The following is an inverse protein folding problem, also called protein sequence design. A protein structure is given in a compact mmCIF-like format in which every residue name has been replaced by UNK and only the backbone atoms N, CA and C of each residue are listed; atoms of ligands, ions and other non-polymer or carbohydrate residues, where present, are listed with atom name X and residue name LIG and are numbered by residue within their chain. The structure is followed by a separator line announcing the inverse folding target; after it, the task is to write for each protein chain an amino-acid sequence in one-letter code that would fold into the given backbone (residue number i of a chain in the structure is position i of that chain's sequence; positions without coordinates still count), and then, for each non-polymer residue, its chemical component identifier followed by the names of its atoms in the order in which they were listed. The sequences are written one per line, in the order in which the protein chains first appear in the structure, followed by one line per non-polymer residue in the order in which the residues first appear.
data_IF_167683911549
#
_entry.id   IF_167683911549
#
_cell.length_a   1.000
_cell.length_b   1.000
_cell.length_c   1.000
_cell.angle_alpha   90.00
_cell.angle_beta   90.00
_cell.angle_gamma   90.00
#
_symmetry.space_group_name_H-M   'P 1'
#
loop_
_entity.id
_entity.type
_entity.pdbx_description
1 polymer ?
#
# COMPACT_ATOMS: atom_id res chain seq x y z
N UNK A 1 28.45 -3.34 -38.78
CA UNK A 1 27.86 -2.05 -38.38
C UNK A 1 26.48 -2.92 -38.57
N UNK A 2 24.96 -2.26 -37.83
CA UNK A 2 23.78 -3.33 -38.29
C UNK A 2 23.40 -2.40 -39.37
N UNK A 3 23.99 -0.76 -39.24
CA UNK A 3 23.19 0.00 -40.43
C UNK A 3 23.54 -0.70 -42.26
N UNK A 4 24.69 -0.33 -42.58
CA UNK A 4 25.02 -0.79 -43.92
C UNK A 4 24.43 -2.60 -44.11
N UNK A 5 24.09 -3.36 -43.58
CA UNK A 5 23.84 -4.65 -43.54
C UNK A 5 22.05 -4.79 -43.81
N UNK A 6 21.82 -3.38 -43.02
CA UNK A 6 20.29 -3.22 -43.80
C UNK A 6 19.70 -2.54 -45.06
N UNK A 7 21.19 -1.86 -45.89
CA UNK A 7 21.44 -0.60 -47.18
C UNK A 7 20.98 0.55 -46.64
N UNK A 8 21.36 1.11 -44.81
CA UNK A 8 21.36 2.26 -44.48
C UNK A 8 22.85 3.06 -44.76
N UNK A 9 22.71 4.03 -45.35
CA UNK A 9 24.12 4.46 -44.71
C UNK A 9 23.98 5.31 -44.05
N UNK A 10 24.60 5.30 -42.91
CA UNK A 10 25.19 6.52 -41.58
C UNK A 10 26.24 7.37 -42.06
N UNK A 11 25.53 8.43 -41.40
CA UNK A 11 26.67 9.81 -42.26
C UNK A 11 26.69 10.59 -40.30
N UNK A 12 27.84 10.86 -39.58
CA UNK A 12 27.70 11.29 -38.12
C UNK A 12 28.93 12.93 -38.50
N UNK A 13 28.28 14.07 -39.53
CA UNK A 13 29.29 15.08 -39.74
C UNK A 13 29.90 15.31 -38.67
N UNK A 14 29.60 15.73 -36.98
CA UNK A 14 30.69 15.84 -36.33
C UNK A 14 32.09 15.33 -36.03
N UNK A 15 31.05 13.97 -36.33
CA UNK A 15 32.71 12.28 -36.00
C UNK A 15 33.06 12.24 -37.26
N UNK A 16 33.00 12.70 -38.24
CA UNK A 16 33.53 12.11 -39.53
C UNK A 16 33.73 11.14 -39.86
N UNK A 17 32.21 10.50 -40.01
CA UNK A 17 31.47 9.05 -39.90
C UNK A 17 30.83 9.19 -41.57
N UNK A 18 31.45 8.64 -42.43
CA UNK A 18 30.49 8.18 -43.38
C UNK A 18 30.68 6.90 -44.17
N UNK A 19 29.77 5.97 -43.54
CA UNK A 19 29.43 4.37 -43.97
C UNK A 19 29.42 4.05 -45.41
N UNK A 20 29.78 5.17 -46.10
CA UNK A 20 29.82 4.75 -47.87
C UNK A 20 31.35 5.18 -48.29
N UNK A 21 32.35 5.64 -47.40
CA UNK A 21 33.49 5.94 -47.87
C UNK A 21 35.03 4.73 -47.17
N UNK A 22 34.65 3.80 -46.26
CA UNK A 22 35.46 2.76 -45.53
C UNK A 22 34.64 2.00 -44.06
N UNK A 23 35.20 0.91 -43.70
CA UNK A 23 34.57 0.97 -42.13
C UNK A 23 35.13 1.95 -41.12
N UNK A 24 34.75 2.42 -40.09
CA UNK A 24 35.37 3.56 -39.02
C UNK A 24 35.06 2.80 -38.18
N UNK A 25 36.07 1.53 -37.90
CA UNK A 25 36.16 0.96 -36.24
C UNK A 25 36.34 1.60 -35.18
N UNK A 26 36.64 2.92 -34.94
CA UNK A 26 37.07 3.80 -34.03
C UNK A 26 35.12 3.91 -33.67
N UNK A 27 34.31 4.30 -34.34
CA UNK A 27 32.72 4.79 -34.03
C UNK A 27 32.30 3.90 -33.08
N UNK A 28 32.26 3.00 -32.87
CA UNK A 28 31.86 2.03 -31.78
C UNK A 28 32.53 2.44 -30.87
N UNK A 29 33.62 2.83 -30.41
CA UNK A 29 34.58 2.85 -29.18
C UNK A 29 34.52 3.96 -28.67
N UNK A 30 34.37 5.39 -29.71
CA UNK A 30 33.91 6.78 -28.99
C UNK A 30 32.85 6.66 -28.46
N UNK A 31 31.61 6.10 -29.32
CA UNK A 31 30.57 5.84 -28.62
C UNK A 31 30.47 5.55 -27.19
N UNK A 32 31.10 4.67 -26.89
CA UNK A 32 31.64 4.13 -25.15
C UNK A 32 32.01 5.06 -24.61
N UNK A 33 32.89 5.90 -25.37
CA UNK A 33 33.41 6.56 -24.41
C UNK A 33 32.69 7.84 -24.10
N UNK A 34 31.45 8.21 -24.61
CA UNK A 34 30.66 9.37 -24.49
C UNK A 34 29.68 8.92 -23.49
N UNK A 35 29.40 7.58 -23.72
CA UNK A 35 28.41 6.75 -22.64
C UNK A 35 28.98 6.87 -21.56
N UNK A 36 30.20 6.55 -20.78
CA UNK A 36 30.73 6.56 -19.99
C UNK A 36 30.69 8.00 -19.43
N UNK A 37 30.97 8.90 -20.13
CA UNK A 37 31.14 10.46 -19.62
C UNK A 37 29.99 10.60 -18.85
N UNK A 38 28.56 10.42 -19.99
CA UNK A 38 27.60 10.52 -19.15
C UNK A 38 27.03 10.35 -17.73
N UNK A 39 27.60 8.59 -18.06
CA UNK A 39 27.26 7.65 -16.97
C UNK A 39 27.77 8.28 -15.72
N UNK A 40 29.12 9.13 -16.02
CA UNK A 40 30.03 9.34 -15.20
C UNK A 40 29.49 10.51 -14.41
N UNK A 41 29.37 11.41 -15.11
CA UNK A 41 28.44 12.70 -14.65
C UNK A 41 27.40 12.52 -14.10
N UNK A 42 26.23 11.61 -14.60
CA UNK A 42 25.42 11.56 -13.98
C UNK A 42 25.65 10.68 -12.59
N UNK A 43 26.64 9.89 -12.29
CA UNK A 43 26.70 9.53 -11.24
C UNK A 43 27.00 10.59 -10.31
N UNK A 44 27.92 11.24 -10.46
CA UNK A 44 28.61 12.64 -9.64
C UNK A 44 27.36 13.20 -9.22
N UNK A 45 26.58 14.05 -9.99
CA UNK A 45 25.74 14.97 -9.83
C UNK A 45 24.58 14.69 -9.00
N UNK A 46 24.63 12.84 -9.03
CA UNK A 46 23.68 11.79 -7.61
C UNK A 46 24.21 12.22 -6.40
N UNK A 47 25.76 11.66 -6.52
CA UNK A 47 26.27 12.08 -5.19
C UNK A 47 26.88 13.37 -4.42
N UNK A 48 26.57 14.14 -5.29
CA UNK A 48 26.57 16.06 -4.98
C UNK A 48 24.65 16.10 -4.34
N UNK A 49 23.90 16.03 -5.08
CA UNK A 49 22.41 15.90 -4.42
C UNK A 49 22.45 15.16 -3.55
N UNK A 50 23.27 13.84 -3.40
CA UNK A 50 22.47 12.78 -2.43
C UNK A 50 23.26 13.35 -1.25
N UNK A 51 24.63 14.18 -1.12
CA UNK A 51 25.38 14.66 -0.07
C UNK A 51 24.81 16.13 0.52
N UNK A 52 23.89 16.83 -0.40
CA UNK A 52 23.05 18.24 0.09
C UNK A 52 22.01 17.41 0.37
N UNK A 53 21.19 16.73 0.03
CA UNK A 53 19.91 15.93 0.62
C UNK A 53 20.61 15.31 2.32
N UNK A 54 21.38 14.51 2.18
CA UNK A 54 21.70 14.26 3.37
C UNK A 54 22.38 14.67 4.60
N UNK A 55 22.77 16.52 4.01
CA UNK A 55 22.89 17.43 4.94
C UNK A 55 21.69 18.20 5.32
N UNK A 56 20.78 17.75 5.36
CA UNK A 56 18.91 18.39 5.69
C UNK A 56 18.50 19.63 4.70
N UNK A 57 19.64 20.06 3.79
CA UNK A 57 18.88 20.99 2.98
C UNK A 57 18.15 20.33 1.60
N UNK A 58 17.09 21.09 0.95
CA UNK A 58 16.44 20.75 0.08
C UNK A 58 16.94 20.90 -1.19
N UNK A 59 16.44 19.24 -1.37
CA UNK A 59 16.86 19.08 -2.82
C UNK A 59 16.64 20.01 -4.52
N UNK A 60 15.14 20.38 -4.00
CA UNK A 60 13.97 20.65 -4.67
C UNK A 60 14.45 22.55 -5.02
N UNK A 61 14.31 22.75 -6.08
CA UNK A 61 14.32 24.34 -6.87
C UNK A 61 13.35 25.15 -5.98
N UNK A 62 12.48 24.68 -5.60
CA UNK A 62 11.16 25.36 -5.40
C UNK A 62 10.09 24.26 -4.04
N UNK A 63 10.00 25.45 -3.09
CA UNK A 63 9.00 24.78 -1.92
C UNK A 63 7.95 24.22 -2.64
N UNK A 64 7.07 23.99 -1.64
CA UNK A 64 5.76 23.82 -1.67
C UNK A 64 4.78 24.76 -1.70
N UNK A 65 3.53 24.62 -2.09
CA UNK A 65 2.30 25.64 -2.18
C UNK A 65 2.48 25.74 -0.51
N UNK A 66 2.58 27.63 -0.44
CA UNK A 66 2.36 27.65 1.25
C UNK A 66 3.68 28.39 1.51
N UNK A 67 4.76 27.78 0.78
CA UNK A 67 6.02 27.94 1.56
C UNK A 67 7.13 29.09 0.42
N UNK A 68 8.01 30.14 0.70
CA UNK A 68 8.99 30.63 0.34
C UNK A 68 10.22 30.19 0.63
N UNK A 69 11.61 29.88 -0.47
CA UNK A 69 12.39 29.54 0.09
C UNK A 69 13.59 31.20 -0.40
N UNK A 70 13.98 31.13 0.65
CA UNK A 70 14.97 32.31 0.78
C UNK A 70 16.47 31.39 0.56
N UNK A 71 17.33 32.73 0.24
CA UNK A 71 19.06 32.85 -0.38
C UNK A 71 19.15 31.70 0.32
N UNK A 72 19.26 31.38 1.42
CA UNK A 72 19.66 30.33 2.53
C UNK A 72 19.06 29.06 1.93
N UNK A 73 17.83 28.95 1.10
CA UNK A 73 17.22 27.61 1.09
C UNK A 73 16.24 27.24 2.29
N UNK A 74 16.30 28.54 3.42
CA UNK A 74 14.98 27.79 4.43
C UNK A 74 13.74 28.19 3.56
N UNK A 75 12.89 27.35 4.22
CA UNK A 75 11.35 27.79 4.33
C UNK A 75 10.29 28.84 4.86
N UNK A 76 10.26 29.74 4.09
CA UNK A 76 9.59 30.73 4.95
C UNK A 76 7.89 30.97 4.25
N UNK A 77 7.02 30.78 5.52
CA UNK A 77 5.83 30.94 5.35
C UNK A 77 4.88 31.78 4.64
N UNK A 78 4.48 31.46 3.07
CA UNK A 78 3.64 32.72 2.36
C UNK A 78 2.25 32.91 3.10
N UNK A 79 2.11 34.25 3.71
CA UNK A 79 1.11 34.61 3.86
C UNK A 79 0.00 35.12 2.95
N UNK A 80 0.39 34.79 1.67
CA UNK A 80 -0.89 34.68 0.92
C UNK A 80 -1.37 33.57 0.73
N UNK A 81 -0.48 32.27 0.28
CA UNK A 81 -0.94 30.60 0.11
C UNK A 81 -0.92 29.83 0.95
N UNK A 82 -0.20 30.30 2.64
CA UNK A 82 -0.37 29.54 3.55
C UNK A 82 -2.27 29.34 4.42
N UNK A 83 -2.29 30.32 4.59
CA UNK A 83 -4.38 30.47 5.19
C UNK A 83 -5.03 29.56 3.91
N UNK A 84 -4.50 29.52 2.52
CA UNK A 84 -5.37 28.36 1.12
C UNK A 84 -5.02 27.12 2.26
N UNK A 85 -3.90 26.58 1.99
CA UNK A 85 -3.91 25.74 2.94
C UNK A 85 -4.38 25.22 4.12
N UNK A 86 -4.07 26.11 5.78
CA UNK A 86 -5.18 25.85 6.52
C UNK A 86 -6.89 25.41 6.27
N UNK A 87 -7.06 26.45 5.05
CA UNK A 87 -8.42 26.13 4.80
C UNK A 87 -8.73 25.06 3.90
N UNK A 88 -7.80 24.53 3.52
CA UNK A 88 -8.11 23.25 2.88
C UNK A 88 -8.39 21.55 3.89
N UNK A 89 -6.94 22.21 4.77
CA UNK A 89 -7.14 20.71 5.99
C UNK A 89 -8.62 21.27 6.61
N UNK A 90 -8.60 22.05 7.41
CA UNK A 90 -9.67 22.36 8.11
C UNK A 90 -11.18 21.83 7.02
N UNK A 91 -11.25 22.24 6.28
CA UNK A 91 -12.44 22.10 5.08
C UNK A 91 -12.48 19.56 4.59
N UNK A 92 -11.48 19.42 4.97
CA UNK A 92 -10.93 17.96 5.05
C UNK A 92 -11.70 17.11 6.23
N UNK A 93 -10.88 18.13 7.55
CA UNK A 93 -11.91 17.68 9.01
C UNK A 93 -12.70 18.21 8.64
N UNK A 94 -13.68 18.96 7.97
CA UNK A 94 -15.31 18.91 7.88
C UNK A 94 -15.97 17.81 7.29
N UNK A 95 -15.06 16.91 7.12
CA UNK A 95 -15.77 15.80 5.88
C UNK A 95 -15.72 16.15 4.22
N UNK A 96 -15.62 17.45 4.01
CA UNK A 96 -15.06 17.36 2.69
C UNK A 96 -14.31 16.34 1.78
N UNK A 97 -14.98 16.18 0.72
CA UNK A 97 -13.40 15.30 -0.22
C UNK A 97 -12.71 16.17 -0.93
N UNK A 98 -11.97 15.75 -1.40
CA UNK A 98 -10.69 16.68 -2.49
C UNK A 98 -11.33 17.13 -3.48
N UNK A 99 -12.75 16.74 -4.06
CA UNK A 99 -13.09 17.18 -4.98
C UNK A 99 -13.98 18.22 -4.67
N UNK A 100 -14.47 18.07 -3.41
CA UNK A 100 -15.61 19.06 -3.17
C UNK A 100 -14.96 20.39 -2.72
N UNK A 101 -13.83 20.30 -1.87
CA UNK A 101 -12.66 20.86 -1.55
C UNK A 101 -12.10 21.93 -2.91
N UNK A 102 -11.79 21.22 -4.12
CA UNK A 102 -11.39 21.93 -5.16
C UNK A 102 -12.55 22.52 -6.12
N UNK A 103 -14.14 21.92 -5.97
CA UNK A 103 -15.05 22.81 -6.67
C UNK A 103 -15.24 23.76 -5.61
N UNK A 104 -15.01 23.58 -4.15
CA UNK A 104 -15.06 25.41 -3.23
C UNK A 104 -13.96 26.60 -3.60
N UNK A 105 -12.68 25.74 -3.28
CA UNK A 105 -11.98 26.66 -3.70
C UNK A 105 -11.94 27.53 -5.29
N UNK A 106 -12.82 27.11 -6.20
CA UNK A 106 -12.94 27.52 -7.63
C UNK A 106 -13.82 28.35 -7.72
N UNK A 107 -15.11 28.20 -6.86
CA UNK A 107 -16.15 28.77 -6.21
C UNK A 107 -15.76 30.06 -5.70
N UNK A 108 -14.66 29.98 -4.72
CA UNK A 108 -14.05 30.92 -3.78
C UNK A 108 -13.17 32.43 -5.12
N UNK A 109 -13.23 31.71 -6.39
CA UNK A 109 -11.70 32.39 -7.22
C UNK A 109 -10.57 32.63 -6.87
N UNK A 110 -9.83 31.34 -5.93
CA UNK A 110 -8.77 31.59 -5.09
C UNK A 110 -8.28 30.87 -6.68
N UNK A 111 -6.82 31.52 -6.44
CA UNK A 111 -5.61 31.54 -7.90
C UNK A 111 -5.30 30.23 -7.66
N UNK A 112 -4.92 28.94 -8.52
CA UNK A 112 -4.29 28.26 -7.94
C UNK A 112 -2.87 28.34 -8.19
N UNK A 113 -1.86 27.25 -7.75
CA UNK A 113 -0.33 27.10 -7.29
C UNK A 113 0.03 27.76 -8.62
N UNK A 114 -0.43 27.00 -9.59
CA UNK A 114 0.51 27.79 -11.03
C UNK A 114 0.19 28.90 -11.80
N UNK A 115 -1.07 29.37 -11.43
CA UNK A 115 -1.15 30.99 -11.74
C UNK A 115 -0.45 31.99 -10.55
N UNK A 116 -0.94 31.20 -9.16
CA UNK A 116 0.20 32.22 -8.38
C UNK A 116 1.69 32.48 -8.59
N UNK A 117 2.26 31.13 -8.74
CA UNK A 117 3.63 31.37 -9.55
C UNK A 117 4.01 31.91 -10.66
N UNK A 118 3.00 31.62 -11.69
CA UNK A 118 3.20 32.50 -12.85
C UNK A 118 2.94 34.48 -12.74
N UNK A 119 2.14 34.64 -11.59
CA UNK A 119 1.60 36.15 -11.21
C UNK A 119 3.42 36.46 -10.42
N UNK A 120 3.84 35.37 -9.82
CA UNK A 120 5.41 36.05 -9.46
C UNK A 120 6.54 35.75 -10.23
N UNK A 121 6.64 34.82 -10.96
CA UNK A 121 7.85 34.38 -11.49
C UNK A 121 7.85 34.55 -13.29
N UNK A 122 6.29 34.90 -13.79
CA UNK A 122 6.30 34.79 -15.30
C UNK A 122 6.57 33.06 -16.01
N UNK A 123 6.75 31.94 -15.05
CA UNK A 123 7.11 30.83 -15.53
C UNK A 123 5.17 29.89 -15.76
N UNK A 124 5.43 29.78 -17.08
CA UNK A 124 4.05 29.17 -17.37
C UNK A 124 4.17 27.29 -17.46
N UNK A 125 5.41 26.96 -16.37
CA UNK A 125 5.30 25.37 -16.96
C UNK A 125 4.31 24.98 -16.32
N UNK A 126 3.45 25.57 -15.32
CA UNK A 126 1.85 24.93 -14.36
C UNK A 126 0.51 25.80 -14.97
N UNK A 127 0.79 26.94 -15.52
CA UNK A 127 -0.03 28.37 -16.13
C UNK A 127 -0.81 27.71 -16.88
N UNK A 128 -2.42 27.78 -16.84
CA UNK A 128 -2.99 27.52 -17.72
C UNK A 128 -4.23 28.59 -17.85
N UNK A 129 -4.30 29.15 -19.39
CA UNK A 129 -4.47 30.44 -19.90
C UNK A 129 -6.14 29.63 -19.40
N UNK A 130 -7.56 30.49 -18.90
CA UNK A 130 -8.85 30.46 -19.01
C UNK A 130 -8.62 29.37 -18.14
N UNK A 131 -8.06 28.71 -17.14
CA UNK A 131 -8.10 27.79 -16.11
C UNK A 131 -7.13 28.76 -14.13
N UNK A 132 -7.25 29.39 -14.46
CA UNK A 132 -6.58 30.38 -13.46
C UNK A 132 -6.71 29.96 -11.55
N UNK A 133 -8.41 30.08 -11.57
CA UNK A 133 -8.77 29.58 -10.25
C UNK A 133 -9.43 27.96 -10.70
N UNK A 134 -8.84 27.51 -11.65
CA UNK A 134 -9.62 25.87 -11.96
C UNK A 134 -8.85 25.04 -10.70
N UNK A 135 -9.17 24.50 -9.39
CA UNK A 135 -8.53 23.62 -8.95
C UNK A 135 -8.73 21.87 -9.68
N UNK A 136 -7.36 21.38 -9.69
CA UNK A 136 -7.62 20.26 -10.18
C UNK A 136 -7.86 19.55 -8.62
N UNK A 137 -8.50 18.36 -8.57
CA UNK A 137 -8.48 17.29 -7.19
C UNK A 137 -7.59 16.81 -6.88
N UNK A 138 -6.73 16.37 -7.84
CA UNK A 138 -5.46 15.83 -7.89
C UNK A 138 -3.83 16.93 -6.77
N UNK A 139 -4.49 18.02 -7.67
CA UNK A 139 -3.72 19.21 -6.73
C UNK A 139 -4.11 19.40 -4.82
N UNK A 140 -5.60 19.30 -4.52
CA UNK A 140 -5.81 18.97 -3.43
C UNK A 140 -5.08 17.85 -2.67
N UNK A 141 -5.46 16.65 -3.50
CA UNK A 141 -4.71 15.12 -2.91
C UNK A 141 -3.67 15.52 -2.67
N UNK A 142 -2.27 16.02 -3.53
CA UNK A 142 -1.12 15.88 -3.26
C UNK A 142 -0.87 16.80 -1.94
N UNK A 143 -1.80 17.89 -2.00
CA UNK A 143 -1.80 19.11 -0.87
C UNK A 143 -1.49 18.18 0.39
N UNK A 144 -3.11 17.43 0.48
CA UNK A 144 -3.46 16.67 1.95
C UNK A 144 -2.28 15.84 2.27
N UNK A 145 -1.62 15.04 1.09
CA UNK A 145 -0.94 13.85 1.44
C UNK A 145 0.90 14.60 1.96
N UNK A 146 0.97 15.46 1.39
CA UNK A 146 2.40 16.17 1.70
C UNK A 146 2.96 16.32 3.37
N UNK A 147 3.57 15.69 3.85
CA UNK A 147 3.97 15.52 5.00
C UNK A 147 4.75 17.35 5.58
N UNK A 148 5.21 17.52 4.37
CA UNK A 148 6.42 18.87 4.60
C UNK A 148 5.63 20.10 5.08
N UNK A 149 4.17 19.78 5.00
CA UNK A 149 3.31 21.06 6.42
C UNK A 149 3.53 20.85 7.55
N UNK A 150 3.90 19.95 8.08
CA UNK A 150 4.17 19.72 9.44
C UNK A 150 5.50 20.19 10.02
N UNK A 151 6.27 20.91 8.81
CA UNK A 151 7.73 21.46 9.33
C UNK A 151 8.55 20.82 8.99
N UNK A 152 8.26 19.59 8.88
CA UNK A 152 9.34 18.31 7.96
C UNK A 152 10.14 19.22 7.14
N UNK A 153 11.64 18.60 6.81
CA UNK A 153 11.76 18.03 4.67
C UNK A 153 12.20 16.76 4.56
N UNK A 154 11.31 16.69 4.02
CA UNK A 154 11.56 14.97 3.04
C UNK A 154 12.22 15.04 1.54
N UNK A 155 13.34 15.21 1.65
CA UNK A 155 14.11 14.27 0.43
C UNK A 155 14.27 12.72 -0.22
N UNK A 156 14.28 12.98 -1.42
CA UNK A 156 14.77 11.90 -2.14
C UNK A 156 13.01 10.96 -2.39
N UNK A 157 12.13 11.74 -2.40
CA UNK A 157 10.61 11.12 -2.84
C UNK A 157 10.47 10.53 -4.09
N UNK A 158 11.40 10.88 -4.94
CA UNK A 158 11.52 10.36 -6.47
C UNK A 158 13.09 9.49 -6.80
N UNK A 159 13.41 8.83 -7.27
CA UNK A 159 14.29 8.50 -8.04
C UNK A 159 14.24 8.31 -9.22
N UNK A 160 15.22 8.63 -10.56
CA UNK A 160 15.67 7.89 -12.20
C UNK A 160 16.20 6.47 -11.75
N UNK A 161 15.98 5.72 -12.07
CA UNK A 161 16.38 4.22 -12.06
C UNK A 161 17.85 4.63 -13.08
N UNK A 162 17.52 4.89 -13.75
CA UNK A 162 19.00 5.24 -15.68
C UNK A 162 18.84 6.55 -15.95
N UNK A 163 19.77 7.31 -15.96
CA UNK A 163 20.28 8.15 -16.96
C UNK A 163 19.77 8.46 -17.93
N UNK A 164 19.32 7.55 -18.49
CA UNK A 164 18.82 7.21 -20.29
C UNK A 164 17.33 7.26 -20.17
N UNK A 165 16.93 7.11 -18.93
CA UNK A 165 14.90 6.90 -18.81
C UNK A 165 14.64 8.74 -18.11
N UNK A 166 14.21 8.79 -18.84
CA UNK A 166 13.29 10.59 -18.88
C UNK A 166 12.57 10.56 -17.09
N UNK A 167 11.20 9.09 -17.49
CA UNK A 167 10.24 8.77 -16.07
C UNK A 167 11.21 8.89 -14.60
N UNK A 168 10.59 9.06 -13.54
CA UNK A 168 10.87 9.19 -12.52
C UNK A 168 10.26 7.97 -11.85
N UNK A 169 10.78 7.12 -10.93
CA UNK A 169 9.93 6.43 -10.03
C UNK A 169 9.50 6.75 -8.34
N UNK A 170 8.80 6.74 -7.97
CA UNK A 170 7.92 7.06 -6.59
C UNK A 170 9.00 6.18 -5.76
N UNK A 171 9.80 6.94 -4.54
CA UNK A 171 10.54 6.07 -3.91
C UNK A 171 9.80 5.87 -2.65
N UNK A 172 9.83 4.33 -2.02
CA UNK A 172 9.44 4.08 -0.85
C UNK A 172 10.09 4.65 0.44
N UNK A 173 9.57 5.10 1.22
CA UNK A 173 9.67 5.92 2.54
C UNK A 173 10.71 5.87 3.65
N UNK A 174 11.31 4.04 3.26
CA UNK A 174 12.25 3.93 3.89
C UNK A 174 13.73 4.47 3.36
N UNK A 175 13.54 4.71 2.28
CA UNK A 175 14.38 5.52 0.65
C UNK A 175 14.66 6.87 1.13
N UNK A 176 13.54 7.67 1.95
CA UNK A 176 13.66 9.47 2.25
C UNK A 176 14.06 9.49 3.09
N UNK A 177 14.67 10.92 2.97
CA UNK A 177 15.09 11.83 4.31
C UNK A 177 14.13 12.36 4.68
N UNK A 178 14.14 12.37 5.67
CA UNK A 178 13.26 12.83 6.83
C UNK A 178 14.03 13.51 8.05
N UNK A 179 14.07 15.05 8.01
CA UNK A 179 14.25 15.87 8.45
C UNK A 179 12.95 16.69 9.58
N UNK A 180 13.23 16.45 10.94
CA UNK A 180 11.93 17.05 11.41
C UNK A 180 12.38 18.31 11.73
N UNK A 181 11.36 19.43 12.48
CA UNK A 181 11.33 20.72 12.74
C UNK A 181 12.82 21.72 11.92
N UNK A 182 12.39 21.19 10.53
CA UNK A 182 13.11 21.85 9.31
C UNK A 182 12.85 23.63 9.26
N UNK A 183 11.45 23.75 9.23
CA UNK A 183 10.72 24.61 9.16
C UNK A 183 9.60 25.05 9.57
N UNK A 184 9.07 26.45 10.04
CA UNK A 184 7.71 26.42 10.72
C UNK A 184 6.86 25.93 10.17
N UNK A 185 6.07 25.10 10.98
CA UNK A 185 4.70 24.18 10.09
C UNK A 185 3.70 25.26 10.34
N UNK A 186 3.25 25.09 9.04
CA UNK A 186 1.75 25.54 8.30
C UNK A 186 0.34 24.79 9.02
N UNK A 187 0.69 23.46 9.22
CA UNK A 187 -0.40 22.83 10.07
C UNK A 187 0.20 21.63 11.20
N UNK A 188 -0.25 21.62 12.36
CA UNK A 188 0.37 20.52 13.09
C UNK A 188 0.14 19.17 13.27
N UNK A 189 1.76 18.40 13.59
CA UNK A 189 1.32 16.99 13.28
C UNK A 189 0.17 15.99 13.54
N UNK A 190 -0.71 16.52 14.61
CA UNK A 190 -1.67 16.01 15.04
C UNK A 190 -2.74 16.14 13.99
N UNK A 191 -3.21 17.52 13.41
CA UNK A 191 -3.75 18.07 12.73
C UNK A 191 -3.95 16.75 11.22
N UNK A 192 -2.28 16.66 10.66
CA UNK A 192 -1.98 16.37 9.61
C UNK A 192 -2.29 14.51 9.57
N UNK A 193 -1.95 13.75 10.74
CA UNK A 193 -2.26 12.14 11.08
C UNK A 193 -3.83 12.14 10.84
N UNK A 194 -4.41 12.94 11.76
CA UNK A 194 -5.69 12.77 11.57
C UNK A 194 -6.95 12.72 10.22
N UNK A 195 -5.81 13.83 9.15
CA UNK A 195 -6.36 14.02 7.89
C UNK A 195 -6.21 12.42 7.42
N UNK A 196 -5.34 12.07 7.44
CA UNK A 196 -4.66 10.98 6.46
C UNK A 196 -5.65 10.17 6.54
N UNK A 197 -5.89 9.44 8.63
CA UNK A 197 -6.76 8.22 9.06
C UNK A 197 -8.01 8.86 8.04
N UNK A 198 -8.58 9.73 8.39
CA UNK A 198 -10.05 10.01 7.77
C UNK A 198 -9.73 9.82 6.06
N UNK A 199 -9.03 9.89 5.35
CA UNK A 199 -8.66 9.73 4.21
C UNK A 199 -8.54 7.97 3.87
N UNK A 200 -7.98 7.42 4.51
CA UNK A 200 -7.97 5.97 4.70
C UNK A 200 -8.94 5.21 5.13
N UNK A 201 -10.13 6.24 6.06
CA UNK A 201 -11.26 5.70 6.11
C UNK A 201 -12.18 5.75 4.91
N UNK A 202 -11.70 6.74 4.48
CA UNK A 202 -13.66 7.39 3.69
C UNK A 202 -13.41 6.01 2.09
N UNK A 203 -14.98 5.63 2.47
CA UNK A 203 -15.26 5.30 1.53
C UNK A 203 -16.13 6.40 0.45
N UNK A 204 -15.67 6.12 -1.07
CA UNK A 204 -16.08 6.98 -1.95
C UNK A 204 -17.39 6.77 -1.79
N UNK A 205 -18.52 8.37 -1.48
CA UNK A 205 -19.92 7.91 -1.80
C UNK A 205 -20.01 7.72 -3.09
N UNK A 206 -21.42 7.35 -3.36
CA UNK A 206 -21.86 7.18 -4.94
C UNK A 206 -22.15 8.44 -5.46
N UNK A 207 -22.53 8.56 -6.41
CA UNK A 207 -23.35 9.99 -7.19
C UNK A 207 -24.23 10.30 -6.38
N UNK A 208 -25.05 9.78 -5.40
CA UNK A 208 -26.22 10.54 -4.43
C UNK A 208 -25.96 10.49 -3.22
N UNK A 209 -24.78 10.91 -2.92
CA UNK A 209 -24.12 10.71 -2.00
C UNK A 209 -24.22 9.57 -0.38
N UNK A 210 -25.16 8.38 -1.04
CA UNK A 210 -24.78 6.93 -0.15
C UNK A 210 -24.28 6.12 -0.68
N UNK A 211 -23.27 5.65 0.98
CA UNK A 211 -22.78 4.46 0.44
C UNK A 211 -23.36 3.15 0.70
N UNK A 212 -23.36 2.58 -0.23
CA UNK A 212 -24.14 1.33 -0.11
C UNK A 212 -23.81 0.41 1.04
N UNK A 213 -24.83 -0.30 1.41
CA UNK A 213 -24.69 -1.43 2.27
C UNK A 213 -23.02 -2.40 2.56
N UNK A 214 -22.89 -3.10 1.63
CA UNK A 214 -21.90 -3.89 1.33
C UNK A 214 -20.47 -2.87 0.69
N UNK A 215 -20.61 -2.05 0.60
CA UNK A 215 -19.43 -0.70 -0.29
C UNK A 215 -18.02 -1.18 0.47
N UNK A 216 -17.20 -2.15 -0.63
CA UNK A 216 -15.99 -2.22 -0.07
C UNK A 216 -16.42 -3.87 0.39
N UNK A 217 -16.52 -4.08 0.82
CA UNK A 217 -16.37 -5.96 1.13
C UNK A 217 -17.18 -6.87 -0.32
N UNK A 218 -17.34 -6.61 -0.94
CA UNK A 218 -17.58 -7.51 -2.24
C UNK A 218 -16.46 -7.85 -2.67
N UNK A 219 -16.29 -9.23 -3.48
CA UNK A 219 -15.26 -9.16 -4.77
C UNK A 219 -16.00 -10.63 -5.21
N UNK A 220 -15.68 -10.13 -6.32
CA UNK A 220 -15.71 -11.44 -7.81
C UNK A 220 -14.89 -12.73 -7.25
N UNK A 221 -15.34 -13.58 -7.29
CA UNK A 221 -14.64 -15.20 -7.36
C UNK A 221 -13.76 -15.26 -8.15
N UNK A 222 -13.91 -15.30 -9.31
CA UNK A 222 -12.97 -14.94 -11.02
C UNK A 222 -11.81 -14.12 -11.11
N UNK A 223 -12.46 -13.31 -10.53
CA UNK A 223 -11.01 -12.03 -11.12
C UNK A 223 -10.51 -10.94 -10.05
N UNK A 224 -10.85 -11.49 -8.65
CA UNK A 224 -10.65 -10.51 -7.32
C UNK A 224 -11.19 -9.72 -7.10
N UNK A 225 -11.82 -9.12 -8.20
CA UNK A 225 -11.94 -7.32 -8.21
C UNK A 225 -13.47 -7.14 -7.36
N UNK A 226 -13.34 -5.95 -6.73
CA UNK A 226 -14.55 -5.10 -6.07
C UNK A 226 -15.48 -5.18 -7.11
N UNK A 227 -16.88 -5.53 -6.61
CA UNK A 227 -18.13 -5.21 -6.79
C UNK A 227 -18.73 -3.79 -6.36
N UNK A 228 -18.98 -3.04 -7.63
CA UNK A 228 -19.64 -2.05 -7.33
C UNK A 228 -20.97 -1.67 -7.06
N UNK A 229 -21.62 -1.27 -6.55
CA UNK A 229 -23.06 -0.94 -6.68
C UNK A 229 -23.60 -0.17 -7.86
N UNK A 230 -24.63 -0.55 -8.65
CA UNK A 230 -25.23 0.11 -10.13
C UNK A 230 -26.77 -0.36 -9.56
N UNK A 231 -27.24 1.18 -9.90
CA UNK A 231 -29.03 1.67 -9.54
C UNK A 231 -29.27 1.22 -10.96
N UNK A 232 -30.22 -0.03 -11.63
CA UNK A 232 -30.42 0.04 -12.41
C UNK A 232 -32.12 0.84 -12.57
N UNK A 233 -32.05 1.60 -13.57
CA UNK A 233 -33.71 2.14 -13.34
C UNK A 233 -34.62 2.72 -14.45
N UNK A 234 -35.34 1.54 -15.21
CA UNK A 234 -36.06 1.60 -16.25
C UNK A 234 -37.50 2.53 -16.07
N UNK A 235 -38.09 2.41 -16.60
CA UNK A 235 -39.67 3.55 -16.97
C UNK A 235 -40.27 2.51 -15.90
N UNK A 236 -40.65 1.21 -16.00
CA UNK A 236 -41.06 0.17 -14.76
C UNK A 236 -40.13 -0.30 -13.86
N UNK A 237 -38.67 -0.25 -13.84
CA UNK A 237 -38.37 -1.19 -12.71
C UNK A 237 -37.43 -0.28 -12.17
N UNK A 238 -36.79 -0.23 -10.67
CA UNK A 238 -36.34 0.24 -10.08
C UNK A 238 -35.94 -0.84 -8.90
N UNK A 239 -33.98 -1.28 -9.64
CA UNK A 239 -33.17 -2.33 -9.26
C UNK A 239 -31.76 -2.14 -9.20
N UNK A 240 -31.71 -2.25 -7.60
CA UNK A 240 -30.09 -2.55 -7.36
C UNK A 240 -29.13 -3.59 -7.48
N UNK A 241 -28.16 -3.15 -7.94
CA UNK A 241 -27.25 -4.71 -7.47
C UNK A 241 -25.77 -4.02 -7.93
N UNK A 242 -25.22 -5.25 -7.37
CA UNK A 242 -23.83 -4.97 -7.62
C UNK A 242 -23.07 -5.83 -8.74
N UNK A 243 -22.07 -5.31 -9.60
CA UNK A 243 -21.51 -6.11 -10.57
C UNK A 243 -20.11 -5.57 -10.70
N UNK A 244 -19.20 -6.68 -11.09
CA UNK A 244 -17.89 -6.68 -11.25
C UNK A 244 -17.06 -5.76 -11.79
N UNK A 245 -16.73 -5.02 -11.09
CA UNK A 245 -15.53 -4.08 -11.32
C UNK A 245 -14.43 -4.58 -12.54
N UNK A 246 -14.09 -5.27 -12.46
CA UNK A 246 -13.14 -5.41 -13.97
C UNK A 246 -13.99 -5.48 -15.02
N UNK A 247 -15.21 -6.67 -14.95
CA UNK A 247 -16.28 -6.52 -16.21
C UNK A 247 -17.00 -5.37 -16.82
N UNK A 248 -17.03 -4.47 -15.63
CA UNK A 248 -17.32 -2.88 -15.62
C UNK A 248 -16.55 -1.73 -16.48
N UNK A 249 -15.17 -2.18 -15.86
CA UNK A 249 -14.50 -1.09 -17.19
C UNK A 249 -13.43 -2.15 -18.05
N UNK A 250 -14.14 -3.27 -18.45
CA UNK A 250 -13.27 -3.42 -19.38
C UNK A 250 -11.81 -3.87 -19.07
N UNK A 251 -11.26 -4.38 -18.02
CA UNK A 251 -10.00 -4.33 -17.94
C UNK A 251 -8.99 -5.59 -17.41
N UNK A 252 -9.84 -6.34 -17.15
CA UNK A 252 -9.57 -7.73 -17.44
C UNK A 252 -10.97 -8.66 -17.75
N UNK A 253 -10.49 -9.83 -18.56
CA UNK A 253 -11.51 -10.96 -19.39
C UNK A 253 -12.02 -11.56 -17.46
N UNK A 254 -13.43 -11.35 -16.99
CA UNK A 254 -14.28 -11.55 -16.60
C UNK A 254 -15.99 -11.96 -16.95
N UNK A 255 -15.92 -12.61 -16.56
CA UNK A 255 -18.07 -12.94 -16.96
C UNK A 255 -18.67 -11.91 -16.13
N UNK A 256 -19.96 -11.63 -16.36
CA UNK A 256 -20.87 -10.27 -16.26
C UNK A 256 -21.08 -10.65 -14.48
N UNK A 257 -20.45 -11.05 -13.59
CA UNK A 257 -20.77 -11.67 -11.64
C UNK A 257 -21.66 -9.92 -12.00
N UNK A 258 -23.14 -10.61 -11.20
CA UNK A 258 -23.96 -9.49 -10.63
C UNK A 258 -24.89 -10.25 -10.09
N UNK A 259 -24.89 -9.48 -8.54
CA UNK A 259 -26.17 -9.96 -7.58
C UNK A 259 -26.62 -8.98 -7.74
N UNK A 260 -28.00 -9.14 -7.27
CA UNK A 260 -29.09 -7.92 -6.84
C UNK A 260 -28.91 -7.87 -4.61
N UNK A 261 -28.85 -6.29 -5.13
CA UNK A 261 -28.52 -6.27 -3.36
C UNK A 261 -30.20 -6.56 -2.78
N UNK A 262 -31.29 -6.59 -2.61
CA UNK A 262 -32.24 -7.10 -1.87
C UNK A 262 -31.80 -8.61 -1.12
N UNK A 263 -31.66 -9.85 -2.71
CA UNK A 263 -31.01 -10.73 -2.36
C UNK A 263 -29.95 -11.08 -1.68
N UNK A 264 -28.84 -10.17 -1.91
CA UNK A 264 -27.69 -10.15 -0.87
C UNK A 264 -27.97 -9.71 0.50
N UNK A 265 -28.60 -8.91 0.76
CA UNK A 265 -29.10 -8.29 2.11
C UNK A 265 -29.65 -9.24 2.45
N UNK A 266 -31.10 -10.31 1.77
CA UNK A 266 -31.90 -11.24 2.99
C UNK A 266 -30.56 -12.08 2.97
N UNK A 267 -30.03 -12.96 2.20
CA UNK A 267 -28.85 -13.81 2.42
C UNK A 267 -27.87 -13.56 3.26
N UNK A 268 -27.44 -12.50 3.43
CA UNK A 268 -26.44 -11.79 4.47
C UNK A 268 -26.64 -11.88 5.45
N UNK A 269 -28.12 -11.44 5.91
CA UNK A 269 -29.22 -11.62 7.10
C UNK A 269 -29.64 -13.20 7.90
N UNK A 270 -29.91 -13.89 7.13
CA UNK A 270 -30.75 -15.33 7.48
C UNK A 270 -28.87 -16.18 8.02
N UNK A 271 -27.95 -15.85 7.05
CA UNK A 271 -26.50 -16.45 7.57
C UNK A 271 -26.04 -16.07 8.81
N UNK A 272 -26.37 -14.52 8.94
CA UNK A 272 -25.56 -14.12 10.32
C UNK A 272 -26.09 -14.18 11.29
N UNK A 273 -27.63 -14.19 11.27
CA UNK A 273 -29.06 -14.85 12.03
C UNK A 273 -28.37 -16.40 12.38
N UNK A 274 -28.78 -17.24 11.65
CA UNK A 274 -27.56 -18.71 11.25
C UNK A 274 -26.44 -18.96 12.67
N UNK A 275 -25.81 -18.44 12.20
CA UNK A 275 -24.44 -18.47 12.80
C UNK A 275 -24.35 -17.59 14.49
N UNK A 276 -25.31 -16.48 14.82
CA UNK A 276 -24.94 -15.77 15.82
C UNK A 276 -25.88 -16.73 16.66
N UNK A 277 -27.23 -17.24 16.67
CA UNK A 277 -28.10 -18.14 17.03
C UNK A 277 -26.94 -19.16 17.19
N UNK A 278 -26.52 -20.29 16.59
CA UNK A 278 -25.88 -20.82 17.20
C UNK A 278 -24.57 -20.83 17.72
N UNK A 279 -24.10 -19.56 17.64
CA UNK A 279 -23.00 -19.33 18.51
C UNK A 279 -23.22 -18.91 19.85
N UNK A 280 -24.70 -18.58 20.21
CA UNK A 280 -25.27 -17.91 21.51
C UNK A 280 -25.50 -19.37 22.13
N UNK A 281 -26.14 -20.67 21.04
CA UNK A 281 -27.03 -21.66 22.11
C UNK A 281 -25.94 -22.83 22.28
N UNK A 282 -24.72 -22.59 21.51
CA UNK A 282 -23.71 -23.97 22.11
C UNK A 282 -22.34 -23.13 21.94
N UNK A 283 -22.16 -22.19 22.75
CA UNK A 283 -20.77 -20.60 22.51
C UNK A 283 -19.40 -22.04 22.75
N UNK A 284 -19.55 -23.58 23.67
CA UNK A 284 -18.34 -24.39 24.00
C UNK A 284 -17.67 -25.16 22.20
N UNK A 285 -19.43 -25.74 21.74
CA UNK A 285 -19.34 -26.61 20.40
C UNK A 285 -18.72 -25.50 19.15
N UNK A 286 -19.33 -24.13 19.66
CA UNK A 286 -18.93 -23.53 18.26
C UNK A 286 -17.61 -23.22 18.24
N UNK A 287 -16.70 -22.52 19.50
CA UNK A 287 -15.29 -22.96 19.74
C UNK A 287 -14.73 -23.80 19.61
N UNK A 288 -15.28 -24.89 19.90
CA UNK A 288 -14.56 -26.03 18.82
C UNK A 288 -14.59 -26.62 17.61
N UNK A 289 -15.49 -25.86 17.17
CA UNK A 289 -15.80 -26.14 15.91
C UNK A 289 -14.81 -25.16 15.06
N UNK A 290 -14.81 -24.00 15.46
CA UNK A 290 -13.98 -23.07 14.98
C UNK A 290 -11.81 -23.25 14.82
N UNK A 291 -12.17 -23.66 16.16
CA UNK A 291 -10.82 -24.30 16.59
C UNK A 291 -10.05 -25.57 15.63
N UNK A 292 -11.29 -26.58 15.32
CA UNK A 292 -11.20 -27.63 14.35
C UNK A 292 -10.75 -27.23 13.01
N UNK A 293 -11.96 -26.63 12.54
CA UNK A 293 -11.77 -25.80 11.38
C UNK A 293 -10.41 -25.19 10.99
N UNK A 294 -9.32 -24.22 11.89
CA UNK A 294 -8.49 -24.25 11.63
C UNK A 294 -7.17 -24.76 12.31
N UNK A 295 -7.46 -25.94 13.00
CA UNK A 295 -6.62 -27.01 13.70
C UNK A 295 -6.82 -28.61 13.05
N UNK A 296 -7.03 -28.13 12.05
CA UNK A 296 -7.15 -30.43 11.50
C UNK A 296 -5.71 -30.70 11.82
N UNK A 297 -5.65 -31.71 12.51
CA UNK A 297 -3.96 -32.14 13.23
C UNK A 297 -4.23 -31.43 14.61
N UNK A 298 -3.59 -30.43 14.89
CA UNK A 298 -3.28 -29.60 15.61
C UNK A 298 -2.65 -29.57 17.26
N UNK A 299 -3.40 -30.19 18.33
CA UNK A 299 -2.75 -30.01 19.62
C UNK A 299 -1.57 -30.90 19.61
N UNK A 300 -1.48 -32.34 19.80
CA UNK A 300 -0.76 -33.18 19.69
C UNK A 300 0.66 -32.69 18.58
N UNK A 301 0.43 -32.18 17.63
CA UNK A 301 1.43 -31.63 17.05
C UNK A 301 2.43 -30.25 17.28
N UNK A 302 1.26 -29.33 17.75
CA UNK A 302 2.02 -27.92 18.41
C UNK A 302 2.40 -28.58 20.02
N UNK A 303 2.10 -29.36 20.95
CA UNK A 303 2.90 -29.87 21.82
C UNK A 303 4.33 -30.66 21.73
N UNK A 304 4.19 -31.44 19.98
CA UNK A 304 5.76 -31.73 20.19
C UNK A 304 6.27 -30.84 19.58
N UNK A 305 6.01 -29.72 18.52
CA UNK A 305 6.75 -28.52 17.88
C UNK A 305 7.41 -27.49 19.39
N UNK A 306 6.38 -27.30 20.15
CA UNK A 306 7.18 -26.67 21.79
C UNK A 306 7.35 -27.45 21.93
N UNK A 307 8.20 -28.84 22.07
CA UNK A 307 9.54 -29.39 22.60
C UNK A 307 10.03 -29.25 21.98
N UNK A 308 10.09 -29.19 20.76
CA UNK A 308 11.33 -28.99 19.81
C UNK A 308 11.61 -27.96 19.82
N UNK A 309 10.71 -26.47 19.77
CA UNK A 309 11.24 -25.61 19.86
C UNK A 309 12.53 -25.18 20.88
N UNK A 310 11.72 -25.72 22.51
CA UNK A 310 12.13 -25.69 23.66
C UNK A 310 13.47 -26.12 23.51
N UNK A 311 13.63 -27.46 22.87
CA UNK A 311 14.97 -28.20 22.47
C UNK A 311 15.84 -27.69 21.74
N UNK A 312 15.62 -26.79 20.30
CA UNK A 312 16.34 -25.95 19.73
C UNK A 312 16.85 -24.49 20.33
N UNK A 313 16.51 -23.92 20.99
CA UNK A 313 16.41 -22.84 22.04
C UNK A 313 17.94 -23.35 23.18
N UNK A 314 17.40 -24.25 23.55
CA UNK A 314 18.23 -25.28 24.33
C UNK A 314 19.71 -24.96 23.74
N UNK A 315 19.97 -26.08 22.69
CA UNK A 315 20.92 -25.91 21.52
C UNK A 315 21.47 -24.74 21.50
N UNK A 316 20.74 -23.70 21.15
CA UNK A 316 20.87 -22.47 21.02
C UNK A 316 22.00 -21.99 21.72
N UNK A 317 21.60 -21.86 23.17
CA UNK A 317 21.90 -21.50 24.26
C UNK A 317 23.39 -21.98 24.47
N UNK A 318 23.29 -23.45 24.36
CA UNK A 318 24.54 -24.66 24.59
C UNK A 318 25.81 -23.94 23.49
N UNK A 319 25.77 -23.78 22.65
CA UNK A 319 26.23 -23.09 21.22
C UNK A 319 26.70 -22.00 21.73
N UNK A 320 26.15 -20.79 22.11
CA UNK A 320 26.43 -19.66 23.09
C UNK A 320 27.01 -20.03 24.15
N UNK A 321 27.22 -20.67 24.69
CA UNK A 321 28.28 -21.26 25.85
C UNK A 321 29.72 -21.66 25.26
N UNK A 322 29.29 -22.65 24.32
CA UNK A 322 30.66 -23.16 23.67
C UNK A 322 31.24 -21.99 22.80
N UNK A 323 31.12 -21.32 22.27
CA UNK A 323 31.49 -19.77 21.42
C UNK A 323 32.07 -19.14 22.72
N UNK A 324 31.59 -18.77 23.29
CA UNK A 324 32.37 -17.85 24.84
C UNK A 324 33.69 -18.57 24.97
N UNK A 325 33.82 -19.80 25.27
CA UNK A 325 34.90 -20.30 25.64
C UNK A 325 35.77 -21.04 24.64
N UNK A 326 35.36 -20.92 23.34
CA UNK A 326 35.84 -21.19 22.26
C UNK A 326 37.22 -19.95 22.08
N UNK A 327 36.52 -18.93 22.08
CA UNK A 327 37.16 -17.36 21.90
C UNK A 327 37.97 -17.24 23.29
N UNK A 328 37.50 -17.74 24.69
CA UNK A 328 38.44 -17.29 25.97
C UNK A 328 39.68 -18.45 25.38
N UNK A 329 40.05 -19.74 24.86
CA UNK A 329 41.01 -20.15 24.45
C UNK A 329 41.49 -20.32 23.50
N UNK A 330 41.05 -19.50 22.47
CA UNK A 330 42.05 -18.67 21.27
C UNK A 330 42.90 -17.35 21.99
N UNK A 331 41.84 -16.69 22.88
CA UNK A 331 43.04 -15.38 23.32
C UNK A 331 44.14 -15.75 24.45
N UNK A 332 43.63 -17.03 24.82
CA UNK A 332 44.64 -17.59 25.98
C UNK A 332 45.52 -18.59 24.92
N UNK A 333 45.58 -18.17 23.83
CA UNK A 333 46.52 -19.15 23.29
C UNK A 333 46.83 -20.67 23.40
N UNK A 334 45.66 -21.15 23.61
CA UNK A 334 45.65 -22.97 23.52
C UNK A 334 44.96 -23.06 22.04
N UNK A 335 44.38 -22.55 21.65
CA UNK A 335 44.29 -22.54 19.84
C UNK A 335 44.53 -22.13 18.92
N UNK A 336 44.95 -22.77 18.14
CA UNK A 336 45.32 -21.76 17.11
C UNK A 336 44.35 -21.09 16.13
N UNK A 337 44.76 -19.88 15.62
CA UNK A 337 43.78 -19.30 14.73
C UNK A 337 43.02 -19.66 13.57
N UNK A 338 43.93 -20.39 12.81
CA UNK A 338 43.60 -21.40 11.82
C UNK A 338 42.19 -22.62 12.56
N UNK A 339 42.58 -23.15 13.75
CA UNK A 339 41.56 -23.87 14.44
C UNK A 339 40.58 -23.51 15.24
N UNK A 340 40.64 -22.02 15.32
CA UNK A 340 39.49 -21.07 15.79
C UNK A 340 38.25 -20.55 14.64
N UNK A 341 38.83 -21.04 13.86
CA UNK A 341 38.31 -20.13 12.43
C UNK A 341 37.46 -21.71 11.66
N UNK A 342 37.86 -22.68 11.83
CA UNK A 342 37.39 -23.68 11.12
C UNK A 342 36.33 -24.24 12.34
N UNK A 343 36.89 -24.36 13.55
CA UNK A 343 35.58 -24.39 14.63
C UNK A 343 34.35 -24.02 14.94
N UNK A 344 34.89 -22.33 14.68
CA UNK A 344 34.10 -21.34 14.59
C UNK A 344 33.07 -21.75 13.79
N UNK A 345 33.09 -21.59 12.32
CA UNK A 345 32.54 -21.82 11.23
C UNK A 345 31.29 -23.20 11.30
N UNK A 346 31.80 -24.31 11.65
CA UNK A 346 30.79 -25.17 12.23
C UNK A 346 29.60 -24.70 13.30
N UNK A 347 29.87 -23.74 14.45
CA UNK A 347 29.11 -23.43 15.32
C UNK A 347 28.35 -22.40 15.20
N UNK A 348 28.85 -21.52 14.01
CA UNK A 348 28.13 -20.66 13.70
C UNK A 348 26.68 -21.44 12.18
N UNK A 349 26.98 -22.38 11.43
CA UNK A 349 26.59 -22.71 10.51
C UNK A 349 25.37 -23.53 11.35
N UNK A 350 25.94 -24.63 12.29
CA UNK A 350 24.38 -25.27 13.41
C UNK A 350 23.81 -24.16 13.97
N UNK A 351 24.37 -23.21 14.69
CA UNK A 351 23.69 -21.75 15.15
C UNK A 351 22.58 -21.49 14.10
N UNK A 352 22.98 -20.85 12.88
CA UNK A 352 22.29 -20.35 11.79
C UNK A 352 20.92 -21.39 11.71
N UNK A 353 21.27 -22.60 11.10
CA UNK A 353 20.39 -23.13 10.95
C UNK A 353 19.07 -23.19 11.77
N UNK A 354 19.58 -23.64 13.29
CA UNK A 354 18.79 -24.16 14.22
C UNK A 354 18.25 -22.26 14.95
N UNK A 355 18.32 -21.48 14.60
CA UNK A 355 17.61 -20.24 14.62
C UNK A 355 16.51 -19.87 13.77
N UNK A 356 17.02 -20.78 11.96
CA UNK A 356 16.16 -20.29 11.20
C UNK A 356 15.02 -21.41 11.36
N UNK A 357 15.05 -22.25 11.97
CA UNK A 357 14.18 -23.72 12.43
C UNK A 357 13.45 -23.17 13.52
N UNK A 358 13.86 -22.57 14.55
CA UNK A 358 13.22 -21.88 15.50
C UNK A 358 12.18 -21.11 15.23
N UNK A 359 12.57 -19.58 14.20
CA UNK A 359 11.72 -18.60 13.89
C UNK A 359 10.75 -19.33 13.05
N UNK A 360 10.48 -19.98 12.19
CA UNK A 360 9.57 -20.96 11.39
C UNK A 360 9.15 -21.73 12.23
N UNK A 361 9.20 -22.86 12.96
CA UNK A 361 7.96 -23.04 14.74
C UNK A 361 7.42 -21.75 15.14
N UNK A 362 8.46 -21.14 15.25
CA UNK A 362 8.00 -19.83 16.35
C UNK A 362 6.78 -19.58 15.36
N UNK A 363 6.70 -19.10 13.83
CA UNK A 363 5.86 -18.61 13.24
C UNK A 363 4.74 -19.48 12.90
N UNK A 364 4.46 -20.72 12.74
CA UNK A 364 3.66 -21.48 13.00
C UNK A 364 3.10 -21.61 14.42
N UNK A 365 3.81 -21.84 15.48
CA UNK A 365 2.80 -21.71 16.82
C UNK A 365 1.99 -20.30 17.34
N UNK A 366 2.53 -19.13 16.69
CA UNK A 366 2.08 -18.01 16.40
C UNK A 366 0.71 -17.65 16.01
N UNK A 367 0.32 -18.17 14.61
CA UNK A 367 -0.70 -18.43 13.70
C UNK A 367 -1.53 -19.38 14.80
N UNK A 368 -1.14 -20.29 15.71
CA UNK A 368 -2.32 -21.41 15.98
C UNK A 368 -2.76 -20.59 17.44
N UNK A 369 -1.96 -19.80 17.88
CA UNK A 369 -2.39 -18.85 18.80
C UNK A 369 -3.27 -17.67 18.11
N UNK A 370 -2.72 -17.00 17.28
CA UNK A 370 -3.98 -15.71 16.94
C UNK A 370 -4.94 -16.64 16.88
N UNK A 371 -5.28 -17.52 16.12
CA UNK A 371 -6.65 -18.65 16.00
C UNK A 371 -7.54 -18.49 17.25
N UNK A 372 -6.71 -19.03 18.18
CA UNK A 372 -7.67 -19.45 19.66
C UNK A 372 -8.20 -17.62 20.35
N UNK A 373 -7.00 -16.92 20.08
CA UNK A 373 -7.26 -15.30 20.27
C UNK A 373 -8.64 -14.79 19.60
N UNK A 374 -8.50 -14.85 17.75
CA UNK A 374 -9.91 -14.76 16.99
C UNK A 374 -10.26 -15.33 17.00
N UNK A 375 -10.84 -16.90 17.81
CA UNK A 375 -12.05 -17.29 17.67
C UNK A 375 -12.64 -16.37 19.55
N UNK A 376 -12.04 -16.02 20.09
CA UNK A 376 -12.57 -15.72 21.41
C UNK A 376 -12.93 -13.77 21.11
N UNK A 377 -12.28 -13.36 20.46
CA UNK A 377 -12.58 -11.61 19.68
C UNK A 377 -13.99 -12.10 18.78
N UNK A 378 -13.77 -13.07 18.25
CA UNK A 378 -15.29 -13.32 17.32
C UNK A 378 -16.80 -13.41 18.56
N UNK A 379 -16.70 -14.39 19.82
CA UNK A 379 -17.36 -14.61 20.41
C UNK A 379 -17.52 -13.54 21.38
N UNK A 380 -16.87 -12.45 21.71
CA UNK A 380 -16.70 -11.28 21.74
C UNK A 380 -17.80 -10.04 20.99
N UNK A 381 -17.64 -10.51 19.77
CA UNK A 381 -18.86 -9.32 18.64
C UNK A 381 -19.90 -10.43 18.87
N UNK A 382 -20.03 -11.51 19.05
CA UNK A 382 -21.58 -12.04 18.91
C UNK A 382 -22.36 -11.95 20.31
N UNK A 383 -21.60 -11.54 21.24
CA UNK A 383 -22.35 -11.07 22.84
C UNK A 383 -22.64 -9.71 23.03
N UNK A 384 -22.22 -9.01 21.52
CA UNK A 384 -21.86 -7.69 21.91
C UNK A 384 -23.62 -7.35 21.09
N UNK A 385 -24.14 -8.45 20.03
CA UNK A 385 -25.16 -8.24 19.13
C UNK A 385 -25.68 -9.42 18.79
N UNK A 386 -26.71 -9.97 19.98
CA UNK A 386 -27.19 -11.32 20.31
C UNK A 386 -28.34 -11.38 19.72
N UNK A 387 -29.24 -9.84 19.55
CA UNK A 387 -30.65 -9.50 18.21
C UNK A 387 -30.14 -8.25 17.59
N UNK A 388 -30.50 -8.49 16.28
CA UNK A 388 -30.28 -7.23 15.82
C UNK A 388 -31.84 -7.19 14.96
N UNK A 389 -32.39 -6.18 14.58
CA UNK A 389 -33.63 -6.16 13.79
C UNK A 389 -33.12 -5.17 12.39
N UNK A 390 -32.20 -4.72 11.99
CA UNK A 390 -31.69 -4.58 10.88
C UNK A 390 -30.17 -4.64 10.69
N UNK A 391 -29.88 -4.78 9.25
CA UNK A 391 -28.73 -4.54 9.10
C UNK A 391 -27.74 -3.53 8.73
N UNK A 392 -27.02 -2.99 9.93
CA UNK A 392 -26.22 -1.78 9.66
C UNK A 392 -24.90 -1.71 8.80
N UNK A 393 -24.82 -0.92 8.82
CA UNK A 393 -22.91 -1.32 7.92
C UNK A 393 -21.30 -0.98 8.73
N UNK A 394 -22.17 -0.50 10.49
CA UNK A 394 -21.42 -1.10 11.53
C UNK A 394 -21.53 -2.27 12.24
N UNK A 395 -22.35 -3.01 11.85
CA UNK A 395 -22.69 -4.54 12.40
C UNK A 395 -21.95 -5.21 11.37
N UNK A 396 -22.12 -4.99 10.03
CA UNK A 396 -21.51 -5.91 8.88
C UNK A 396 -19.66 -5.35 8.95
N UNK A 397 -19.02 -4.29 9.41
CA UNK A 397 -17.81 -4.33 9.37
C UNK A 397 -17.07 -4.78 10.36
N UNK A 398 -18.18 -5.03 11.49
CA UNK A 398 -17.22 -5.72 13.15
C UNK A 398 -17.49 -7.27 12.63
N UNK A 399 -18.83 -7.80 12.04
CA UNK A 399 -18.81 -9.57 12.17
C UNK A 399 -18.01 -10.09 10.66
N UNK A 400 -18.05 -9.24 9.31
CA UNK A 400 -17.32 -9.48 7.78
C UNK A 400 -16.66 -8.70 7.27
N UNK A 401 -15.54 -9.63 7.20
CA UNK A 401 -13.77 -9.12 6.64
C UNK A 401 -14.53 -9.05 5.13
N UNK A 402 -15.36 -10.45 4.85
CA UNK A 402 -15.53 -9.64 2.47
C UNK A 402 -16.27 -10.72 2.45
N UNK A 403 -17.40 -10.88 1.85
CA UNK A 403 -17.91 -11.29 0.80
C UNK A 403 -17.85 -11.84 -0.86
N UNK A 404 -17.36 -13.19 -1.03
CA UNK A 404 -16.89 -13.50 -2.54
C UNK A 404 -18.37 -13.87 -3.08
N UNK A 405 -18.39 -13.00 -4.29
CA UNK A 405 -19.93 -13.88 -5.02
C UNK A 405 -18.95 -14.58 -6.70
N UNK A 406 -19.90 -15.35 -6.78
CA UNK A 406 -19.64 -16.76 -7.58
C UNK A 406 -20.58 -16.42 -8.71
N UNK A 407 -20.19 -17.02 -9.61
CA UNK A 407 -20.57 -17.14 -10.98
C UNK A 407 -21.91 -17.17 -11.06
N UNK A 408 -23.24 -17.04 -11.77
CA UNK A 408 -24.31 -17.85 -11.48
C UNK A 408 -24.84 -19.02 -12.33
N UNK A 409 -25.21 -20.04 -12.03
CA UNK A 409 -25.78 -21.08 -12.31
C UNK A 409 -27.64 -21.33 -12.48
N UNK A 410 -27.85 -22.17 -13.63
CA UNK A 410 -29.13 -21.88 -13.66
C UNK A 410 -29.56 -23.52 -13.29
N UNK A 411 -30.63 -24.24 -12.65
CA UNK A 411 -31.06 -25.08 -12.47
C UNK A 411 -31.39 -25.86 -14.13
N UNK A 412 -32.13 -27.16 -13.67
CA UNK A 412 -32.46 -28.17 -14.66
C UNK A 412 -33.71 -27.44 -15.33
N UNK A 413 -34.50 -26.56 -14.22
CA UNK A 413 -35.74 -25.89 -14.05
C UNK A 413 -35.86 -24.34 -14.57
N UNK A 414 -34.53 -24.09 -14.57
CA UNK A 414 -34.04 -22.68 -15.23
C UNK A 414 -34.52 -21.41 -14.05
N UNK A 415 -33.75 -22.23 -12.86
CA UNK A 415 -34.39 -21.13 -11.47
C UNK A 415 -32.75 -21.05 -11.41
N UNK A 416 -32.32 -19.78 -11.44
CA UNK A 416 -30.82 -18.96 -11.49
C UNK A 416 -30.28 -19.00 -10.00
N UNK A 417 -29.37 -19.59 -9.82
CA UNK A 417 -28.77 -19.79 -8.32
C UNK A 417 -27.52 -19.24 -8.20
N UNK A 418 -26.87 -18.62 -7.88
CA UNK A 418 -25.39 -17.92 -6.93
C UNK A 418 -25.23 -18.37 -5.73
N UNK A 419 -23.94 -18.17 -5.88
CA UNK A 419 -23.25 -19.18 -4.24
C UNK A 419 -22.69 -17.65 -4.06
N UNK A 420 -22.52 -17.46 -2.92
CA UNK A 420 -21.41 -16.32 -1.83
C UNK A 420 -20.90 -17.13 -1.00
N UNK A 421 -19.76 -16.70 -0.53
CA UNK A 421 -19.03 -17.05 0.39
C UNK A 421 -18.86 -15.88 1.05
N UNK A 422 -19.06 -15.86 2.56
CA UNK A 422 -19.44 -15.30 3.51
C UNK A 422 -18.20 -15.14 4.31
N UNK A 423 -16.84 -14.57 4.50
CA UNK A 423 -15.56 -14.40 5.52
C UNK A 423 -16.31 -13.90 6.72
N UNK A 424 -16.06 -14.43 8.16
CA UNK A 424 -16.33 -13.85 8.91
C UNK A 424 -14.94 -13.07 9.44
N UNK A 425 -15.30 -11.68 9.80
CA UNK A 425 -13.65 -11.39 10.52
C UNK A 425 -13.29 -12.34 11.74
N UNK A 426 -12.06 -12.50 11.85
CA UNK A 426 -11.17 -13.35 12.69
C UNK A 426 -11.58 -14.98 12.15
N UNK A 427 -12.52 -14.83 11.73
CA UNK A 427 -12.44 -16.99 12.07
C UNK A 427 -13.22 -16.97 10.45
N UNK A 428 -13.39 -16.36 9.40
CA UNK A 428 -13.02 -16.90 8.00
C UNK A 428 -14.36 -17.30 7.91
N UNK A 429 -14.42 -18.50 6.27
CA UNK A 429 -15.70 -18.83 6.24
C UNK A 429 -15.88 -20.22 7.08
N UNK A 430 -17.25 -19.75 7.66
CA UNK A 430 -17.94 -21.01 9.30
C UNK A 430 -18.82 -22.23 8.32
N UNK A 431 -18.53 -23.04 7.87
CA UNK A 431 -19.49 -23.82 7.56
C UNK A 431 -20.37 -24.49 8.59
N UNK A 432 -21.54 -24.03 8.78
CA UNK A 432 -22.13 -24.44 10.17
C UNK A 432 -22.68 -26.09 9.94
N UNK A 433 -22.62 -27.31 10.57
CA UNK A 433 -23.08 -28.42 10.22
C UNK A 433 -24.30 -28.21 10.48
N UNK A 434 -25.14 -29.20 9.36
CA UNK A 434 -26.39 -29.47 9.27
C UNK A 434 -27.45 -29.96 10.19
#
# INVERSE_FOLDING_TARGET
MIFPQKGVRFIAINDGVDSAQGDNDFAPLRNIFNEWLVRDTSKKIKAVKRSKGMSGKPVTSKPVYGYFMDEDENFIIDGEAAPVVRQIYSLCLAGNGPTKIARMLTEQEIPTPGTLEYRRTGSTRRYHPGYECKWATNTVVHILENREYTGCLVNFKTEKPSYKTKHSVENPIEKQAIFENHHEPIIDTQMWERVQELRKQRKRPNRYDEVGLFSGILFCADCGSVLYQQRYQNATRKQDCYICGSYKKRTRDCTAHFIRTDLLTAGVTDNLRKVTSYAAKHEARFMKLLIEQNEDGGKRRNAARKKELEAAEKRISELSAIFKRLYEDSVTGRISDERFTELSADYEAEQKELKERAAAIRAELSKAQEATVNAEKFMNVVRKYTSFEELTPTLLREFVEKIVVHECSYDENGTRRQDIDIYYSFVGKVDLPE
#
